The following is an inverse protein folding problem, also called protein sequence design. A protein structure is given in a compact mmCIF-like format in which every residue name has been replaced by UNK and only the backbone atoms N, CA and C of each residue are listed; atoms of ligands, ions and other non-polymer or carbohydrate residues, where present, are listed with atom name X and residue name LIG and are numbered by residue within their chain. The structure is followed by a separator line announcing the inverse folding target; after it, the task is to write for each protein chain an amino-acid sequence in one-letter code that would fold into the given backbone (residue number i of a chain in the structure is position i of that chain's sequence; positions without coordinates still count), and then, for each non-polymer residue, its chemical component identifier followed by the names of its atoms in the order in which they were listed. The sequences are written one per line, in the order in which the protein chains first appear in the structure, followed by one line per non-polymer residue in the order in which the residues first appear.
data_IF_240389562697
#
_entry.id   IF_240389562697
#
_cell.length_a   1.000
_cell.length_b   1.000
_cell.length_c   1.000
_cell.angle_alpha   90.00
_cell.angle_beta   90.00
_cell.angle_gamma   90.00
#
_symmetry.space_group_name_H-M   'P 1'
#
loop_
_entity.id
_entity.type
_entity.pdbx_description
1 polymer ?
#
# COMPACT_ATOMS: atom_id res chain seq x y z
N UNK A 1 -8.40 11.80 9.62
CA UNK A 1 -7.85 10.71 10.47
C UNK A 1 -6.88 9.81 9.63
N UNK A 2 -5.90 10.01 10.46
CA UNK A 2 -4.28 9.16 10.36
C UNK A 2 -4.78 8.48 10.41
N UNK A 3 -3.66 6.91 10.21
CA UNK A 3 -3.63 5.71 10.80
C UNK A 3 -2.69 5.54 11.94
N UNK A 4 -1.09 5.38 11.28
CA UNK A 4 0.28 5.75 11.95
C UNK A 4 0.40 6.68 10.32
N UNK A 5 1.40 7.40 11.38
CA UNK A 5 2.18 8.79 10.37
C UNK A 5 3.49 8.07 10.54
N UNK A 6 4.33 8.59 8.43
CA UNK A 6 5.50 8.41 8.19
C UNK A 6 6.18 7.22 8.42
N UNK A 7 4.95 5.89 8.32
CA UNK A 7 5.62 4.29 8.36
C UNK A 7 4.84 3.57 6.76
N UNK A 8 3.95 4.07 6.10
CA UNK A 8 3.07 3.84 5.25
C UNK A 8 4.32 3.77 4.19
N UNK A 9 4.13 2.43 3.12
CA UNK A 9 4.91 1.88 2.09
C UNK A 9 4.27 1.98 0.84
N UNK A 10 3.65 3.10 1.04
CA UNK A 10 2.52 3.23 -0.44
C UNK A 10 3.79 4.13 -1.58
N UNK A 11 3.79 3.98 -2.42
CA UNK A 11 4.36 4.68 -3.86
C UNK A 11 3.50 4.04 -4.93
N UNK A 12 3.64 5.44 -5.87
CA UNK A 12 2.32 5.99 -6.76
C UNK A 12 3.60 6.32 -7.85
N UNK A 13 3.68 6.50 -9.13
CA UNK A 13 4.31 6.33 -10.36
C UNK A 13 3.33 6.52 -11.16
N UNK A 14 3.73 8.04 -11.25
CA UNK A 14 2.71 8.95 -11.90
C UNK A 14 2.88 8.77 -12.97
N UNK A 15 4.36 8.23 -13.97
CA UNK A 15 4.60 8.07 -15.26
C UNK A 15 3.53 7.23 -15.91
N UNK A 16 3.72 5.70 -14.98
CA UNK A 16 3.04 4.82 -15.23
C UNK A 16 1.48 5.07 -15.34
N UNK A 17 0.81 6.18 -14.26
CA UNK A 17 -0.33 6.26 -14.27
C UNK A 17 -1.48 7.00 -15.34
N UNK A 18 -2.02 5.90 -15.86
CA UNK A 18 -3.00 6.29 -17.21
C UNK A 18 -4.47 6.56 -16.78
N UNK A 19 -4.45 6.96 -15.24
CA UNK A 19 -5.47 7.61 -14.60
C UNK A 19 -6.71 7.31 -14.98
N UNK A 20 -7.00 5.71 -15.07
CA UNK A 20 -8.41 5.05 -15.19
C UNK A 20 -9.09 4.72 -13.38
N UNK A 21 -8.79 5.61 -12.89
CA UNK A 21 -9.44 5.96 -11.29
C UNK A 21 -9.62 5.04 -10.55
N UNK A 22 -9.38 3.31 -10.71
CA UNK A 22 -10.17 2.42 -10.07
C UNK A 22 -9.33 2.58 -8.67
N UNK A 23 -7.84 2.69 -8.32
CA UNK A 23 -7.58 3.12 -7.02
C UNK A 23 -8.52 4.44 -6.18
N UNK A 24 -9.02 5.03 -6.88
CA UNK A 24 -10.65 5.77 -6.29
C UNK A 24 -11.68 5.12 -5.52
N UNK A 25 -11.41 4.50 -6.34
CA UNK A 25 -13.32 3.10 -5.96
C UNK A 25 -12.77 1.94 -5.61
N UNK A 26 -11.33 1.81 -5.50
CA UNK A 26 -11.01 0.56 -4.22
C UNK A 26 -10.48 1.15 -3.02
N UNK A 27 -9.81 2.15 -2.85
CA UNK A 27 -9.35 2.71 -1.46
C UNK A 27 -10.97 2.76 -0.60
N UNK A 28 -10.48 1.85 0.48
CA UNK A 28 -11.65 1.85 1.58
C UNK A 28 -11.35 2.85 2.55
N UNK A 29 -10.32 4.19 2.33
CA UNK A 29 -9.63 4.96 3.08
C UNK A 29 -9.84 5.97 1.88
N UNK A 30 -9.58 6.05 0.95
CA UNK A 30 -10.06 7.20 0.32
C UNK A 30 -8.74 8.51 0.35
N UNK A 31 -7.13 7.42 0.39
CA UNK A 31 -6.01 7.94 0.49
C UNK A 31 -5.61 8.76 -1.40
N UNK A 32 -6.40 8.51 -2.13
CA UNK A 32 -6.36 8.90 -3.63
C UNK A 32 -7.28 10.04 -3.59
N UNK A 33 -6.50 10.88 -4.31
CA UNK A 33 -7.93 11.91 -5.37
C UNK A 33 -7.45 12.59 -6.69
N UNK A 34 -8.51 12.92 -7.14
CA UNK A 34 -8.22 13.10 -8.98
C UNK A 34 -7.67 14.38 -8.85
N UNK A 35 -6.49 15.30 -8.95
CA UNK A 35 -6.17 16.08 -9.59
C UNK A 35 -6.24 16.50 -11.06
N UNK A 36 -6.66 17.39 -11.44
CA UNK A 36 -7.23 17.61 -12.87
C UNK A 36 -7.61 16.20 -13.90
N UNK A 37 -6.40 16.28 -14.71
CA UNK A 37 -6.01 14.82 -15.18
C UNK A 37 -5.48 13.58 -14.92
N UNK A 38 -4.66 13.92 -13.59
CA UNK A 38 -4.23 12.79 -12.82
C UNK A 38 -4.66 12.09 -11.65
N UNK A 39 -4.16 11.34 -10.74
CA UNK A 39 -4.66 10.65 -10.19
C UNK A 39 -3.48 11.16 -8.98
N UNK A 40 -3.60 11.57 -7.60
CA UNK A 40 -2.45 11.61 -6.56
C UNK A 40 -2.89 11.02 -5.58
N UNK A 41 -1.74 11.20 -4.20
CA UNK A 41 -1.65 10.70 -3.32
C UNK A 41 -2.56 11.85 -2.08
N UNK A 42 -3.53 11.68 -1.72
CA UNK A 42 -4.28 12.79 -0.81
C UNK A 42 -3.55 12.79 0.45
N UNK A 43 -4.26 11.72 1.21
CA UNK A 43 -3.70 11.24 2.45
C UNK A 43 -3.34 9.59 2.64
N UNK A 44 -2.00 10.11 2.27
CA UNK A 44 -0.59 8.83 2.65
C UNK A 44 -0.86 8.01 3.82
N UNK A 45 -0.38 8.78 4.82
CA UNK A 45 -0.71 8.32 6.22
C UNK A 45 -2.07 7.48 6.86
N UNK A 46 -3.18 7.66 6.11
CA UNK A 46 -4.12 7.10 6.36
C UNK A 46 -4.29 5.74 5.47
N UNK A 47 -3.61 5.14 5.04
CA UNK A 47 -3.10 3.70 4.19
C UNK A 47 -3.20 3.65 5.39
N UNK A 48 -3.94 2.04 4.70
CA UNK A 48 -3.93 0.78 5.99
C UNK A 48 -2.96 -0.64 5.57
N UNK A 49 -2.59 -0.32 4.09
CA UNK A 49 -1.54 -1.07 3.32
C UNK A 49 -2.23 -2.40 3.19
N UNK A 50 -3.96 -2.35 2.59
CA UNK A 50 -4.68 -3.41 2.51
C UNK A 50 -4.02 -3.96 0.94
N UNK A 51 -3.69 -3.47 -0.16
CA UNK A 51 -3.09 -3.82 -1.39
C UNK A 51 -4.49 -3.69 -2.26
N UNK A 52 -5.41 -3.36 -1.86
CA UNK A 52 -6.13 -3.06 -2.90
C UNK A 52 -6.26 -2.43 -4.29
N UNK A 53 -5.60 -1.45 -4.12
CA UNK A 53 -5.54 -0.40 -5.37
C UNK A 53 -4.37 -1.02 -6.04
N UNK A 54 -2.99 -1.61 -5.35
CA UNK A 54 -1.99 -2.69 -5.76
C UNK A 54 -2.39 -3.34 -6.71
N UNK A 55 -3.33 -4.63 -6.16
CA UNK A 55 -3.93 -5.70 -7.05
C UNK A 55 -4.85 -5.33 -8.30
N UNK A 56 -5.61 -4.31 -8.28
CA UNK A 56 -6.01 -3.74 -9.58
C UNK A 56 -5.47 -2.81 -10.34
N UNK A 57 -4.15 -1.97 -10.13
CA UNK A 57 -3.75 -1.26 -10.84
C UNK A 57 -3.18 -2.52 -12.05
N UNK A 58 -3.36 -2.11 -13.31
CA UNK A 58 -3.50 -3.25 -14.80
C UNK A 58 -2.30 -2.51 -14.97
N UNK A 59 -1.49 -1.15 -14.56
CA UNK A 59 -0.23 -1.01 -15.03
C UNK A 59 0.54 -1.36 -14.38
N UNK A 60 0.29 -1.21 -13.18
CA UNK A 60 1.33 -1.25 -11.72
C UNK A 60 2.31 -0.34 -11.45
N UNK A 61 1.31 0.95 -12.01
CA UNK A 61 2.07 1.79 -11.27
C UNK A 61 1.15 2.80 -9.76
N UNK A 62 0.87 1.59 -9.02
CA UNK A 62 0.78 1.54 -7.31
C UNK A 62 1.00 0.10 -6.81
N UNK A 63 2.06 0.72 -5.67
CA UNK A 63 2.75 -0.35 -4.87
C UNK A 63 2.54 -0.03 -3.18
N UNK A 64 1.78 -1.32 -2.37
CA UNK A 64 2.33 -0.77 -1.26
C UNK A 64 2.67 -2.33 -0.65
N UNK A 65 3.36 -2.86 0.68
CA UNK A 65 3.42 -3.68 1.23
C UNK A 65 2.28 -3.79 2.19
N UNK A 66 1.34 -4.65 1.13
CA UNK A 66 0.41 -5.75 2.11
C UNK A 66 1.20 -6.46 2.86
N UNK A 67 0.15 -6.87 4.01
CA UNK A 67 0.36 -7.71 5.01
C UNK A 67 0.06 -7.53 7.03
N UNK A 68 0.19 -8.75 7.13
CA UNK A 68 -0.04 -8.37 8.82
C UNK A 68 1.68 -8.30 9.50
N UNK A 69 2.06 -7.28 8.88
CA UNK A 69 3.77 -7.71 9.31
C UNK A 69 4.00 -7.50 10.66
N UNK A 70 3.56 -6.82 11.51
CA UNK A 70 4.08 -7.27 12.98
C UNK A 70 3.33 -8.52 13.74
N UNK A 71 2.38 -9.15 13.13
CA UNK A 71 1.37 -10.60 13.73
C UNK A 71 2.67 -11.72 13.51
N UNK A 72 3.06 -11.46 12.02
CA UNK A 72 4.08 -12.49 11.31
C UNK A 72 5.58 -12.40 12.37
N UNK A 73 6.08 -10.91 12.18
CA UNK A 73 7.46 -10.80 13.05
C UNK A 73 6.58 -11.56 14.59
N UNK A 74 6.11 -11.66 15.19
CA UNK A 74 5.38 -12.06 16.63
C UNK A 74 5.72 -13.57 16.20
N UNK A 75 4.53 -14.11 15.21
CA UNK A 75 4.77 -15.67 14.81
C UNK A 75 6.26 -16.34 14.20
N UNK A 76 6.97 -15.44 13.85
CA UNK A 76 8.25 -15.85 13.24
C UNK A 76 9.12 -16.21 14.82
N UNK A 77 9.22 -14.75 15.30
CA UNK A 77 9.43 -15.17 16.63
C UNK A 77 9.48 -16.12 17.80
N UNK A 78 8.07 -16.87 17.97
CA UNK A 78 7.49 -17.49 18.73
C UNK A 78 8.27 -19.22 18.08
N UNK A 79 8.04 -19.37 16.70
CA UNK A 79 8.44 -20.57 16.24
C UNK A 79 10.11 -20.40 16.01
N UNK A 80 10.58 -19.64 16.37
CA UNK A 80 12.09 -19.76 16.70
C UNK A 80 12.88 -19.13 15.49
N UNK A 81 11.93 -18.54 14.50
CA UNK A 81 12.92 -18.81 12.90
C UNK A 81 13.49 -17.16 12.77
N UNK A 82 14.67 -16.97 12.52
CA UNK A 82 15.61 -15.78 12.36
C UNK A 82 14.93 -14.72 11.37
N UNK A 83 14.15 -15.19 10.44
CA UNK A 83 13.48 -13.83 9.57
C UNK A 83 13.23 -13.12 10.59
N UNK A 84 13.87 -11.82 11.42
CA UNK A 84 13.00 -11.00 12.12
C UNK A 84 12.77 -9.74 10.97
N UNK A 85 11.74 -9.19 10.91
CA UNK A 85 11.05 -7.99 10.41
C UNK A 85 11.84 -7.61 9.33
N UNK A 86 10.47 -7.71 8.41
CA UNK A 86 10.46 -6.77 6.77
C UNK A 86 10.36 -7.70 5.57
N UNK A 87 11.06 -8.57 5.56
CA UNK A 87 10.98 -9.59 4.83
C UNK A 87 9.91 -10.64 4.42
N UNK A 88 8.89 -10.49 3.79
CA UNK A 88 8.06 -11.54 3.15
C UNK A 88 8.61 -11.88 1.84
N UNK A 89 9.05 -12.65 1.03
CA UNK A 89 9.74 -12.54 -0.05
C UNK A 89 8.50 -13.11 -1.26
N UNK A 90 8.68 -11.62 -2.05
CA UNK A 90 7.68 -11.76 -3.69
C UNK A 90 8.81 -11.92 -4.74
N UNK A 91 9.05 -13.55 -4.63
CA UNK A 91 9.26 -14.51 -5.82
C UNK A 91 9.85 -15.35 -5.86
#
# INVERSE_FOLDING_TARGET
MFYIKNVVTLIHEQEMCNSCGICLTVCPRRVFQRSNRVVEIARRDACIECGACQRNCSQGAVTVRAGVGCASALINRMLGRKKACCVVDNG
#
